data_IF_054448402878
#
_entry.id   IF_054448402878
#
_cell.length_a   1.000
_cell.length_b   1.000
_cell.length_c   1.000
_cell.angle_alpha   90.00
_cell.angle_beta   90.00
_cell.angle_gamma   90.00
#
_symmetry.space_group_name_H-M   'P 1'
#
loop_
_entity.id
_entity.type
_entity.pdbx_description
1 polymer ?
#
# COMPACT_ATOMS: atom_id res chain seq x y z
N UNK A 1 23.48 -30.54 -12.21
CA UNK A 1 22.14 -29.78 -12.83
C UNK A 1 22.45 -28.60 -12.19
N UNK A 2 23.09 -27.45 -13.52
CA UNK A 2 22.41 -26.14 -12.93
C UNK A 2 21.16 -25.27 -12.72
N UNK A 3 20.60 -24.75 -11.97
CA UNK A 3 19.24 -24.51 -11.83
C UNK A 3 18.99 -23.12 -11.90
N UNK A 4 18.19 -22.89 -12.88
CA UNK A 4 17.86 -21.23 -13.14
C UNK A 4 16.24 -21.40 -12.72
N UNK A 5 15.74 -19.88 -12.12
CA UNK A 5 14.62 -19.38 -11.93
C UNK A 5 14.70 -18.57 -13.06
N UNK A 6 13.13 -18.80 -13.90
CA UNK A 6 12.75 -18.18 -14.78
C UNK A 6 11.53 -17.61 -14.51
N UNK A 7 11.24 -16.07 -14.41
CA UNK A 7 9.96 -15.33 -14.56
C UNK A 7 9.69 -14.61 -15.65
N UNK A 8 8.51 -14.65 -16.47
CA UNK A 8 8.10 -13.48 -17.12
C UNK A 8 7.66 -12.71 -16.54
N UNK A 9 8.12 -11.13 -17.52
CA UNK A 9 7.77 -9.75 -16.60
C UNK A 9 6.47 -9.23 -16.88
N UNK A 10 5.62 -8.68 -16.24
CA UNK A 10 4.45 -8.05 -16.02
C UNK A 10 4.72 -6.46 -15.22
N UNK A 11 4.62 -5.47 -15.88
CA UNK A 11 5.19 -4.39 -15.14
C UNK A 11 4.15 -3.87 -14.62
N UNK A 12 2.66 -4.13 -14.19
CA UNK A 12 1.39 -4.17 -14.00
C UNK A 12 1.66 -4.45 -12.85
N UNK A 13 2.16 -5.51 -12.34
CA UNK A 13 1.96 -6.71 -11.60
C UNK A 13 3.35 -7.47 -11.52
N UNK A 14 4.87 -6.68 -10.91
CA UNK A 14 5.30 -7.01 -10.16
C UNK A 14 5.77 -8.00 -9.29
N UNK A 15 4.68 -8.60 -8.73
CA UNK A 15 4.58 -9.02 -7.02
C UNK A 15 4.86 -10.44 -7.77
N UNK A 16 4.39 -11.34 -8.27
CA UNK A 16 4.59 -12.11 -8.21
C UNK A 16 5.70 -13.34 -8.86
N UNK A 17 6.36 -12.36 -9.45
CA UNK A 17 7.73 -12.42 -10.14
C UNK A 17 8.96 -12.13 -8.73
N UNK A 18 8.85 -11.11 -7.96
CA UNK A 18 9.57 -11.19 -6.93
C UNK A 18 9.33 -12.50 -5.92
N UNK A 19 8.15 -12.00 -5.68
CA UNK A 19 7.34 -13.56 -4.29
C UNK A 19 8.42 -14.95 -4.73
N UNK A 20 8.38 -15.55 -6.34
CA UNK A 20 9.08 -16.72 -6.74
C UNK A 20 10.48 -16.35 -6.26
N UNK A 21 10.94 -15.85 -6.56
CA UNK A 21 12.23 -15.48 -6.94
C UNK A 21 12.93 -15.12 -5.40
N UNK A 22 12.10 -14.83 -4.83
CA UNK A 22 12.51 -14.54 -3.41
C UNK A 22 12.40 -15.90 -2.44
N UNK A 23 11.62 -16.92 -2.78
CA UNK A 23 11.08 -18.20 -2.01
C UNK A 23 12.19 -19.40 -2.54
N UNK A 24 12.69 -19.02 -4.51
CA UNK A 24 13.24 -19.95 -4.58
C UNK A 24 14.70 -20.08 -5.51
N UNK A 25 15.14 -18.49 -5.20
CA UNK A 25 16.01 -18.22 -5.41
C UNK A 25 17.67 -18.84 -4.40
N UNK A 26 18.53 -19.34 -4.98
CA UNK A 26 19.67 -19.66 -4.26
C UNK A 26 21.32 -19.55 -4.88
N UNK A 27 21.96 -19.09 -3.66
CA UNK A 27 23.38 -18.01 -4.53
C UNK A 27 23.85 -19.43 -5.05
N UNK A 28 24.40 -19.06 -6.56
CA UNK A 28 24.78 -20.13 -7.45
C UNK A 28 23.59 -20.43 -8.51
N UNK A 29 22.09 -19.93 -8.29
CA UNK A 29 21.51 -20.28 -9.35
C UNK A 29 21.58 -19.16 -10.55
N UNK A 30 21.52 -19.56 -11.76
CA UNK A 30 20.58 -18.56 -12.51
C UNK A 30 19.81 -18.02 -12.69
N UNK A 31 19.43 -16.87 -12.80
CA UNK A 31 18.30 -16.14 -12.93
C UNK A 31 17.90 -15.44 -14.33
N UNK A 32 16.45 -15.79 -14.82
CA UNK A 32 16.09 -15.44 -16.13
C UNK A 32 15.29 -14.53 -16.30
N UNK A 33 14.88 -13.65 -16.64
CA UNK A 33 13.52 -12.26 -17.33
C UNK A 33 13.50 -12.66 -18.52
N UNK A 34 12.52 -12.80 -19.06
CA UNK A 34 11.80 -12.73 -20.01
C UNK A 34 10.76 -11.84 -20.42
N UNK A 35 10.79 -10.73 -20.97
CA UNK A 35 10.31 -9.42 -20.79
C UNK A 35 9.89 -9.11 -22.53
N UNK A 36 8.85 -8.13 -22.25
CA UNK A 36 8.32 -7.39 -24.05
C UNK A 36 9.21 -5.98 -23.81
N UNK A 37 10.01 -5.38 -24.91
CA UNK A 37 10.75 -4.29 -24.90
C UNK A 37 9.94 -3.54 -24.07
N UNK A 38 9.15 -3.50 -24.18
CA UNK A 38 8.37 -2.20 -23.57
C UNK A 38 8.41 -1.78 -22.10
N UNK A 39 8.63 -2.99 -21.29
CA UNK A 39 8.43 -3.67 -19.91
C UNK A 39 10.28 -4.06 -19.53
N UNK A 40 11.08 -3.84 -20.45
CA UNK A 40 12.38 -4.10 -19.83
C UNK A 40 12.32 -3.39 -18.70
N UNK A 41 12.56 -2.15 -18.31
CA UNK A 41 12.44 -1.39 -17.37
C UNK A 41 12.78 -1.97 -15.95
N UNK A 42 11.37 -2.56 -15.68
CA UNK A 42 11.06 -3.43 -14.72
C UNK A 42 11.34 -4.11 -14.02
N UNK A 43 12.64 -5.16 -15.44
CA UNK A 43 13.89 -5.36 -14.95
C UNK A 43 14.52 -5.10 -13.68
N UNK A 44 15.04 -3.99 -14.03
CA UNK A 44 16.02 -3.51 -12.90
C UNK A 44 15.20 -3.33 -11.70
N UNK A 45 14.21 -2.36 -11.40
CA UNK A 45 13.52 -2.59 -10.49
C UNK A 45 13.52 -3.67 -9.84
N UNK A 46 12.94 -5.00 -10.27
CA UNK A 46 13.00 -6.20 -9.30
C UNK A 46 14.56 -6.54 -9.25
N UNK A 47 15.26 -6.20 -9.91
CA UNK A 47 16.73 -6.67 -9.76
C UNK A 47 17.56 -6.35 -8.49
N UNK A 48 17.08 -4.69 -8.66
CA UNK A 48 17.89 -3.85 -7.19
C UNK A 48 16.89 -4.29 -5.75
N UNK A 49 15.49 -4.34 -5.78
CA UNK A 49 14.42 -5.17 -4.79
C UNK A 49 14.78 -6.78 -4.49
N UNK A 50 15.48 -7.29 -5.46
CA UNK A 50 16.12 -8.52 -5.08
C UNK A 50 17.78 -8.69 -4.33
N UNK A 51 17.84 -7.98 -4.58
CA UNK A 51 19.17 -7.54 -4.15
C UNK A 51 20.50 -8.61 -4.91
N UNK A 52 19.82 -8.83 -6.00
CA UNK A 52 21.19 -9.73 -6.70
C UNK A 52 22.13 -9.01 -8.04
N UNK A 53 23.20 -9.08 -7.91
CA UNK A 53 23.93 -8.64 -9.34
C UNK A 53 23.41 -8.56 -10.53
N UNK A 54 23.49 -7.58 -11.03
CA UNK A 54 22.98 -6.91 -12.40
C UNK A 54 23.84 -8.46 -13.37
N UNK A 55 25.14 -8.57 -13.37
CA UNK A 55 25.93 -9.28 -14.35
C UNK A 55 25.40 -10.75 -14.07
N UNK A 56 25.35 -11.40 -12.94
CA UNK A 56 24.02 -13.14 -12.86
C UNK A 56 22.43 -12.83 -13.29
N UNK A 57 22.21 -12.02 -14.13
CA UNK A 57 20.36 -11.80 -14.19
C UNK A 57 20.99 -11.88 -16.15
N UNK A 58 20.17 -13.20 -16.27
CA UNK A 58 20.39 -12.85 -17.62
C UNK A 58 18.61 -12.47 -18.10
N UNK A 59 18.65 -11.58 -19.50
CA UNK A 59 17.25 -11.49 -20.21
C UNK A 59 17.16 -11.40 -21.16
N UNK A 60 16.14 -12.13 -21.32
CA UNK A 60 15.41 -12.09 -22.84
C UNK A 60 14.44 -11.04 -23.24
N UNK A 61 15.23 -10.38 -24.42
CA UNK A 61 13.92 -8.95 -24.60
C UNK A 61 12.98 -9.11 -25.75
N UNK A 62 11.81 -9.61 -25.48
CA UNK A 62 10.98 -10.02 -26.96
C UNK A 62 10.39 -8.89 -27.32
N UNK A 63 11.16 -8.30 -28.80
CA UNK A 63 10.52 -7.48 -29.66
C UNK A 63 8.82 -7.63 -30.39
N UNK A 64 8.09 -6.54 -31.07
CA UNK A 64 7.05 -6.57 -31.69
C UNK A 64 7.95 -6.64 -33.13
N UNK A 65 7.13 -7.22 -33.81
CA UNK A 65 6.96 -7.00 -35.39
C UNK A 65 6.31 -6.43 -36.06
N UNK A 66 5.67 -5.23 -36.11
CA UNK A 66 5.15 -4.50 -36.86
C UNK A 66 3.81 -4.02 -35.96
N UNK A 67 4.04 -3.58 -34.64
CA UNK A 67 3.07 -3.80 -33.61
C UNK A 67 2.58 -4.95 -32.80
N UNK A 68 3.09 -6.12 -33.54
CA UNK A 68 2.38 -7.44 -33.00
C UNK A 68 3.23 -8.67 -32.54
N UNK A 69 3.22 -9.05 -31.99
CA UNK A 69 3.90 -10.28 -31.05
C UNK A 69 3.82 -11.47 -32.34
N UNK A 70 4.39 -11.92 -33.05
CA UNK A 70 4.51 -13.12 -33.73
C UNK A 70 4.99 -14.31 -33.02
N UNK A 71 3.90 -15.01 -32.74
CA UNK A 71 4.53 -16.69 -32.10
C UNK A 71 5.80 -16.89 -32.32
N UNK A 72 5.56 -17.42 -33.41
CA UNK A 72 6.95 -17.85 -34.33
C UNK A 72 8.29 -16.86 -33.77
N UNK A 73 8.14 -16.05 -33.77
CA UNK A 73 9.53 -15.02 -33.26
C UNK A 73 9.92 -14.85 -31.82
N UNK A 74 9.06 -14.90 -30.97
CA UNK A 74 8.66 -15.02 -29.79
C UNK A 74 9.56 -16.70 -29.13
N UNK A 75 8.94 -17.69 -29.67
CA UNK A 75 9.40 -18.95 -29.50
C UNK A 75 10.83 -18.50 -29.90
N UNK A 76 11.21 -18.77 -31.33
CA UNK A 76 12.64 -19.08 -31.57
C UNK A 76 13.42 -17.98 -30.87
N UNK A 77 13.16 -16.77 -30.40
CA UNK A 77 13.84 -15.81 -29.95
C UNK A 77 14.29 -16.52 -28.50
N UNK A 78 13.53 -16.91 -27.74
CA UNK A 78 13.46 -17.84 -26.38
C UNK A 78 14.43 -18.90 -26.55
N UNK A 79 14.29 -19.75 -27.43
CA UNK A 79 14.78 -21.34 -27.52
C UNK A 79 16.13 -20.92 -28.25
N UNK A 80 16.44 -19.78 -28.63
CA UNK A 80 17.91 -19.45 -28.63
C UNK A 80 19.01 -19.54 -27.75
N UNK A 81 18.11 -19.08 -26.44
CA UNK A 81 18.84 -18.73 -25.32
C UNK A 81 19.03 -19.64 -24.18
N UNK A 82 18.40 -20.66 -24.41
CA UNK A 82 18.10 -21.58 -23.77
C UNK A 82 19.09 -23.07 -23.57
N UNK A 83 19.46 -23.82 -22.87
CA UNK A 83 20.42 -25.09 -22.62
C UNK A 83 19.19 -26.21 -22.09
N UNK A 84 20.27 -27.60 -22.51
CA UNK A 84 18.75 -28.60 -22.18
C UNK A 84 19.60 -29.38 -21.35
N UNK A 85 20.92 -29.18 -20.16
CA UNK A 85 21.30 -29.50 -19.34
C UNK A 85 20.90 -28.85 -18.15
N UNK A 86 20.56 -27.35 -18.53
CA UNK A 86 19.67 -26.38 -16.89
C UNK A 86 18.35 -27.65 -16.65
N UNK A 87 18.11 -27.33 -15.42
CA UNK A 87 16.98 -27.26 -15.06
C UNK A 87 16.29 -26.02 -14.82
N UNK A 88 15.19 -25.82 -15.34
CA UNK A 88 14.59 -24.30 -15.40
C UNK A 88 13.26 -24.23 -14.14
N UNK A 89 12.84 -23.54 -13.47
CA UNK A 89 12.18 -23.46 -12.49
C UNK A 89 11.20 -22.23 -13.04
N UNK A 90 10.31 -22.48 -13.76
CA UNK A 90 9.23 -21.47 -14.60
C UNK A 90 7.76 -20.85 -13.75
N UNK A 91 8.22 -19.34 -13.48
CA UNK A 91 6.82 -19.09 -13.18
C UNK A 91 5.76 -18.40 -14.02
N UNK A 92 4.97 -18.84 -14.34
CA UNK A 92 3.48 -18.59 -15.16
C UNK A 92 3.26 -17.49 -14.86
N UNK A 93 2.92 -16.97 -13.58
CA UNK A 93 2.08 -15.60 -12.87
C UNK A 93 2.26 -14.38 -13.83
N UNK A 94 3.49 -14.07 -14.26
CA UNK A 94 3.65 -12.84 -15.30
C UNK A 94 3.77 -12.62 -16.78
N UNK A 95 3.40 -12.21 -17.45
CA UNK A 95 3.13 -11.92 -18.75
C UNK A 95 1.74 -11.66 -18.95
N UNK A 96 1.40 -11.09 -20.13
CA UNK A 96 0.05 -11.24 -20.91
C UNK A 96 0.35 -12.79 -20.98
N UNK A 97 -0.94 -13.23 -21.11
CA UNK A 97 -1.82 -14.44 -21.56
C UNK A 97 -0.96 -15.23 -23.00
N UNK A 98 -0.79 -14.12 -24.14
CA UNK A 98 -0.22 -14.75 -25.48
C UNK A 98 1.91 -14.83 -25.02
N UNK A 99 2.25 -14.00 -23.90
CA UNK A 99 3.34 -14.30 -23.91
C UNK A 99 3.64 -15.65 -23.20
N UNK A 100 2.86 -15.63 -21.94
CA UNK A 100 2.95 -17.01 -21.24
C UNK A 100 2.67 -18.04 -21.48
N UNK A 101 1.95 -18.27 -23.26
CA UNK A 101 0.95 -19.68 -23.50
C UNK A 101 2.51 -19.62 -24.38
N UNK A 102 3.24 -18.48 -25.09
CA UNK A 102 4.66 -18.73 -25.76
C UNK A 102 5.64 -19.33 -25.47
N UNK A 103 5.78 -18.50 -24.16
CA UNK A 103 6.66 -19.24 -23.08
C UNK A 103 6.64 -20.49 -22.84
N UNK A 104 5.52 -21.00 -22.13
CA UNK A 104 5.17 -22.41 -21.59
C UNK A 104 5.48 -23.27 -22.50
N UNK A 105 4.97 -23.09 -24.27
CA UNK A 105 5.23 -23.91 -25.26
C UNK A 105 6.71 -24.18 -25.56
N UNK A 106 7.50 -23.21 -25.56
CA UNK A 106 8.80 -23.61 -25.45
C UNK A 106 9.36 -24.43 -24.51
N UNK A 107 9.17 -23.79 -23.34
CA UNK A 107 9.83 -24.45 -22.00
C UNK A 107 9.99 -25.90 -21.58
N UNK A 108 8.39 -26.24 -22.42
CA UNK A 108 8.37 -27.75 -22.54
C UNK A 108 9.05 -28.74 -22.92
N UNK A 109 9.64 -28.07 -24.20
CA UNK A 109 10.75 -28.65 -24.72
C UNK A 109 12.07 -29.20 -23.95
N UNK A 110 11.92 -27.93 -23.03
CA UNK A 110 13.28 -28.57 -22.07
C UNK A 110 13.17 -29.06 -20.72
N UNK A 111 13.87 -29.46 -20.12
CA UNK A 111 14.07 -29.67 -18.54
C UNK A 111 13.72 -28.60 -17.44
N UNK A 112 12.16 -28.60 -17.54
CA UNK A 112 11.41 -27.26 -16.52
C UNK A 112 10.40 -27.96 -15.63
N UNK A 113 10.53 -27.42 -14.51
CA UNK A 113 9.41 -27.50 -13.54
C UNK A 113 8.61 -25.86 -13.42
N UNK A 114 7.36 -26.35 -13.69
CA UNK A 114 6.00 -25.49 -13.94
C UNK A 114 5.47 -25.02 -12.88
N UNK A 115 5.46 -23.60 -12.36
CA UNK A 115 5.29 -22.91 -11.28
C UNK A 115 4.07 -21.55 -11.37
N UNK A 116 2.98 -21.74 -10.48
CA UNK A 116 2.29 -20.31 -10.88
C UNK A 116 2.23 -19.86 -9.17
N UNK A 117 2.38 -18.34 -9.00
CA UNK A 117 2.20 -17.52 -7.96
C UNK A 117 1.07 -16.98 -7.91
N UNK A 118 0.75 -17.60 -6.55
CA UNK A 118 -0.86 -17.31 -6.56
C UNK A 118 -0.49 -16.41 -4.95
N UNK A 119 -0.25 -14.61 -5.47
CA UNK A 119 -0.49 -13.77 -4.77
C UNK A 119 -1.77 -13.40 -3.55
N UNK A 120 -2.81 -14.24 -3.99
CA UNK A 120 -4.09 -13.35 -3.49
C UNK A 120 -3.74 -15.04 -2.41
N UNK A 121 -3.75 -16.18 -2.69
CA UNK A 121 -3.60 -17.11 -1.56
C UNK A 121 -2.33 -17.09 -1.05
N UNK A 122 -1.25 -16.35 -0.89
CA UNK A 122 -0.25 -16.48 -0.50
C UNK A 122 1.15 -17.61 -0.79
N UNK A 123 0.65 -18.13 -2.14
CA UNK A 123 1.12 -19.69 -1.99
C UNK A 123 1.49 -19.42 -3.17
N UNK A 124 2.52 -20.96 -3.94
CA UNK A 124 2.91 -21.13 -5.36
C UNK A 124 2.79 -22.80 -5.40
N UNK A 125 2.02 -22.49 -6.45
CA UNK A 125 1.43 -24.27 -6.99
C UNK A 125 2.47 -24.55 -8.10
N UNK A 126 2.85 -26.10 -8.11
CA UNK A 126 3.73 -26.46 -9.11
C UNK A 126 2.59 -27.52 -9.99
N UNK A 127 2.73 -26.94 -11.11
CA UNK A 127 1.50 -27.31 -11.92
C UNK A 127 2.31 -28.62 -12.79
N UNK A 128 1.24 -29.85 -12.98
CA UNK A 128 1.77 -30.76 -13.30
C UNK A 128 0.91 -31.04 -14.34
N UNK A 129 1.25 -31.76 -15.43
CA UNK A 129 1.07 -30.93 -16.85
C UNK A 129 0.62 -32.16 -17.94
N UNK A 130 0.88 -33.90 -17.01
CA UNK A 130 1.09 -35.16 -17.03
C UNK A 130 -0.78 -35.49 -16.61
N UNK A 131 -1.48 -35.29 -17.92
CA UNK A 131 -2.72 -35.92 -17.99
C UNK A 131 -3.15 -37.01 -17.26
N UNK A 132 -1.27 -38.13 -17.29
CA UNK A 132 -1.95 -40.02 -17.31
C UNK A 132 -2.16 -40.29 -15.76
N UNK A 133 -1.78 -38.78 -14.91
CA UNK A 133 -1.85 -39.14 -13.42
C UNK A 133 -3.03 -38.58 -12.62
N UNK A 134 -4.18 -38.72 -12.70
CA UNK A 134 -5.50 -38.18 -12.18
C UNK A 134 -5.28 -38.16 -10.70
N UNK A 135 -4.18 -38.58 -10.07
CA UNK A 135 -4.45 -38.81 -8.44
C UNK A 135 -3.24 -37.93 -7.98
N UNK A 136 -2.59 -37.23 -8.61
CA UNK A 136 -1.35 -36.08 -7.75
C UNK A 136 -2.65 -34.68 -7.53
N UNK A 137 -2.36 -34.36 -5.69
CA UNK A 137 -2.98 -33.25 -5.74
C UNK A 137 -1.70 -32.59 -6.40
N UNK A 138 -2.36 -30.96 -7.29
CA UNK A 138 -0.94 -29.85 -7.00
C UNK A 138 -0.10 -29.74 -5.61
N UNK A 139 1.27 -29.98 -5.99
CA UNK A 139 2.14 -29.66 -4.84
C UNK A 139 2.14 -27.85 -4.54
N UNK A 140 1.48 -27.65 -3.22
CA UNK A 140 1.18 -26.18 -3.42
C UNK A 140 2.20 -25.67 -2.25
N UNK A 141 3.10 -24.80 -2.01
CA UNK A 141 4.20 -24.16 -1.73
C UNK A 141 3.88 -23.00 -1.14
N UNK A 142 3.70 -22.84 0.43
CA UNK A 142 3.73 -21.29 1.08
C UNK A 142 4.62 -20.90 1.32
N UNK A 143 4.53 -18.80 0.78
CA UNK A 143 5.65 -18.32 0.39
C UNK A 143 5.55 -17.98 2.18
N UNK A 144 7.18 -17.99 2.53
CA UNK A 144 7.52 -17.56 3.60
C UNK A 144 7.93 -16.00 3.28
N UNK A 145 8.68 -15.19 2.42
CA UNK A 145 9.04 -14.20 2.53
C UNK A 145 7.93 -13.54 2.84
N UNK A 146 7.92 -12.03 3.60
CA UNK A 146 7.10 -11.29 4.28
C UNK A 146 7.97 -9.68 3.99
N UNK A 147 6.98 -9.08 2.77
CA UNK A 147 7.75 -7.92 2.49
C UNK A 147 7.39 -6.67 2.84
N UNK A 148 8.36 -5.77 3.02
CA UNK A 148 8.53 -4.72 3.73
C UNK A 148 7.68 -3.58 2.99
N UNK A 149 6.85 -2.75 3.23
CA UNK A 149 6.70 -1.20 2.61
C UNK A 149 7.78 -0.61 1.57
N UNK A 150 9.02 -1.00 1.56
CA UNK A 150 10.41 -0.13 0.88
C UNK A 150 10.52 -1.33 -0.29
N UNK A 151 10.32 -2.58 0.17
CA UNK A 151 10.33 -3.68 -0.60
C UNK A 151 9.40 -3.48 -2.42
N UNK A 152 7.90 -3.40 -1.37
CA UNK A 152 7.13 -2.94 -2.10
C UNK A 152 6.63 -1.62 -2.71
N UNK A 153 6.94 -0.65 -2.00
CA UNK A 153 7.24 0.31 -2.96
C UNK A 153 8.06 0.51 -3.84
N UNK A 154 8.98 0.28 -3.87
CA UNK A 154 10.76 0.22 -4.42
C UNK A 154 9.51 -0.80 -5.66
N UNK A 155 8.96 -2.19 -5.62
CA UNK A 155 8.67 -2.92 -6.99
C UNK A 155 7.94 -2.12 -7.77
N UNK A 156 7.47 -1.07 -7.38
CA UNK A 156 6.55 -0.31 -7.98
C UNK A 156 6.98 1.03 -8.38
N UNK A 157 8.17 1.09 -8.40
CA UNK A 157 9.24 2.35 -8.72
C UNK A 157 9.15 3.67 -7.68
N UNK A 158 8.54 3.27 -6.95
CA UNK A 158 8.03 4.36 -6.17
C UNK A 158 9.15 4.55 -5.18
N UNK A 159 9.63 5.74 -4.70
CA UNK A 159 10.74 6.74 -4.16
C UNK A 159 9.63 7.38 -2.39
N UNK A 160 9.97 6.39 -1.34
CA UNK A 160 9.59 6.75 -0.48
C UNK A 160 10.50 6.61 0.71
N UNK A 161 9.70 8.06 1.87
CA UNK A 161 10.31 8.08 2.78
C UNK A 161 9.82 7.30 4.48
N UNK A 162 9.87 5.79 4.28
CA UNK A 162 9.06 4.75 4.47
C UNK A 162 10.58 4.40 5.97
N UNK A 163 11.44 4.90 5.58
CA UNK A 163 12.80 4.35 6.48
C UNK A 163 13.03 5.48 7.43
N UNK A 164 12.47 6.90 7.31
CA UNK A 164 12.43 7.50 8.08
C UNK A 164 10.78 8.24 8.19
N UNK A 165 9.31 7.57 8.92
CA UNK A 165 8.35 7.44 8.64
C UNK A 165 7.93 8.53 9.80
N UNK A 166 6.32 9.44 9.60
CA UNK A 166 6.43 9.97 10.79
C UNK A 166 6.28 9.59 12.27
N UNK A 167 7.39 10.16 12.92
CA UNK A 167 6.64 10.06 14.30
C UNK A 167 5.88 10.29 14.60
N UNK A 168 5.19 9.19 16.20
CA UNK A 168 4.04 9.50 16.88
C UNK A 168 4.49 10.85 17.73
N UNK A 169 3.31 12.09 17.32
CA UNK A 169 3.33 13.37 18.29
C UNK A 169 3.28 13.46 19.75
N UNK A 170 2.04 12.40 19.94
CA UNK A 170 1.87 11.85 21.62
C UNK A 170 1.84 10.74 21.59
N UNK A 171 1.74 10.02 22.84
CA UNK A 171 1.70 8.80 23.30
C UNK A 171 0.33 7.65 22.49
N UNK A 172 0.47 6.60 22.41
CA UNK A 172 -1.42 6.27 21.83
C UNK A 172 -2.27 6.60 22.66
N UNK A 173 -1.95 6.91 24.28
CA UNK A 173 -2.86 7.15 25.26
C UNK A 173 -3.61 7.75 24.99
N UNK A 174 -3.03 8.96 24.62
CA UNK A 174 -3.72 10.36 24.32
C UNK A 174 -4.50 10.03 22.89
N UNK A 175 -4.11 9.84 21.74
CA UNK A 175 -5.13 9.68 20.63
C UNK A 175 -5.97 8.54 21.09
N UNK A 176 -5.84 7.47 22.14
CA UNK A 176 -7.24 6.79 21.82
C UNK A 176 -7.98 7.42 23.25
N UNK A 177 -7.38 8.57 24.09
CA UNK A 177 -8.40 9.69 24.74
C UNK A 177 -9.44 10.51 24.04
N UNK A 178 -8.19 10.62 22.97
CA UNK A 178 -8.96 12.16 22.01
C UNK A 178 -10.31 10.97 21.47
N UNK A 179 -10.05 10.03 20.74
CA UNK A 179 -11.12 9.08 19.61
C UNK A 179 -12.36 8.63 21.17
N UNK A 180 -12.28 8.56 22.00
CA UNK A 180 -13.05 8.15 23.17
C UNK A 180 -13.72 9.46 23.70
N UNK A 181 -13.41 10.38 23.52
CA UNK A 181 -13.93 11.69 23.82
C UNK A 181 -15.10 11.85 22.95
N UNK A 182 -14.21 11.85 21.25
CA UNK A 182 -15.00 12.22 20.37
C UNK A 182 -16.28 11.25 19.81
N UNK A 183 -15.58 9.95 20.00
CA UNK A 183 -16.75 8.57 20.52
C UNK A 183 -18.17 8.60 21.05
N UNK A 184 -17.78 9.59 22.31
CA UNK A 184 -18.37 9.69 23.44
C UNK A 184 -19.35 10.92 23.55
N UNK A 185 -19.45 11.31 22.22
CA UNK A 185 -19.90 12.90 21.96
C UNK A 185 -19.44 13.59 23.89
N UNK A 186 -18.01 13.72 23.89
CA UNK A 186 -17.77 14.57 25.10
C UNK A 186 -17.17 16.10 24.54
N UNK A 187 -16.87 16.18 23.26
CA UNK A 187 -16.74 17.65 22.74
C UNK A 187 -18.04 17.70 22.32
N UNK A 188 -18.15 19.36 22.72
CA UNK A 188 -19.51 20.17 22.85
C UNK A 188 -18.69 21.38 21.29
N UNK A 189 -19.92 21.86 20.90
CA UNK A 189 -19.83 22.56 20.16
C UNK A 189 -18.82 23.66 19.88
N UNK A 190 -18.35 24.17 21.76
CA UNK A 190 -17.56 25.03 21.44
C UNK A 190 -16.27 24.74 20.91
N UNK A 191 -16.11 23.15 21.40
CA UNK A 191 -14.82 22.39 21.20
C UNK A 191 -14.51 22.40 19.69
N UNK A 192 -15.38 22.59 19.43
CA UNK A 192 -15.56 21.62 17.06
C UNK A 192 -15.49 22.82 16.95
N UNK A 193 -15.91 24.68 17.13
CA UNK A 193 -15.47 25.38 16.53
C UNK A 193 -14.11 25.91 16.97
N UNK A 194 -13.73 25.35 18.14
CA UNK A 194 -12.06 25.71 18.23
C UNK A 194 -11.25 24.88 17.70
N UNK A 195 -11.58 23.82 17.38
CA UNK A 195 -10.96 23.27 16.58
C UNK A 195 -11.06 23.00 14.98
N UNK A 196 -12.12 23.62 14.40
CA UNK A 196 -12.21 24.29 13.20
C UNK A 196 -11.63 25.63 13.08
N UNK A 197 -11.63 26.44 13.93
CA UNK A 197 -10.93 27.93 13.35
C UNK A 197 -9.48 27.33 13.39
N UNK A 198 -8.95 26.61 14.24
CA UNK A 198 -7.29 26.01 14.07
C UNK A 198 -7.05 25.40 12.87
N UNK A 199 -8.01 25.06 12.23
CA UNK A 199 -7.86 23.50 11.16
C UNK A 199 -7.56 25.15 9.81
N UNK A 200 -8.62 25.99 9.85
CA UNK A 200 -8.72 26.85 8.49
C UNK A 200 -7.87 27.99 8.87
N UNK A 201 -7.60 28.22 9.76
CA UNK A 201 -6.91 29.88 10.02
C UNK A 201 -5.00 29.49 10.02
N UNK A 202 -4.94 27.98 11.19
CA UNK A 202 -3.78 28.23 12.09
C UNK A 202 -2.63 26.60 11.71
N UNK A 203 -3.60 26.03 10.59
CA UNK A 203 -3.01 24.25 10.84
C UNK A 203 -1.28 24.59 10.08
N UNK A 204 -1.44 25.31 8.79
CA UNK A 204 -0.07 25.28 8.24
C UNK A 204 0.82 26.76 8.50
N UNK A 205 0.79 27.20 9.99
CA UNK A 205 1.43 28.37 10.43
C UNK A 205 2.91 27.48 10.86
N UNK A 206 3.95 28.09 10.83
CA UNK A 206 5.50 27.47 11.77
C UNK A 206 5.11 27.39 13.40
N UNK A 207 4.32 28.20 13.85
CA UNK A 207 3.89 28.06 15.09
C UNK A 207 2.86 29.00 15.17
N UNK A 208 2.20 29.21 16.33
CA UNK A 208 1.03 29.95 17.19
C UNK A 208 1.05 30.23 18.74
N UNK A 209 1.41 31.37 19.22
CA UNK A 209 1.01 31.80 20.52
C UNK A 209 -0.20 31.70 20.77
N UNK A 210 -0.81 30.93 21.74
CA UNK A 210 -1.69 30.64 22.35
C UNK A 210 -2.29 32.14 22.62
N UNK A 211 -1.84 32.91 23.59
CA UNK A 211 -2.64 33.83 23.96
C UNK A 211 -2.53 35.22 22.92
N UNK A 212 -1.79 35.04 21.88
CA UNK A 212 -2.40 36.20 20.70
C UNK A 212 -3.45 35.42 19.65
N UNK A 213 -3.38 34.00 19.66
CA UNK A 213 -4.86 33.15 19.34
C UNK A 213 -6.37 33.92 19.68
N UNK A 214 -5.72 33.71 21.02
CA UNK A 214 -7.47 34.09 22.20
C UNK A 214 -7.82 35.66 21.47
N UNK A 215 -6.35 36.37 21.27
CA UNK A 215 -6.75 37.72 21.60
C UNK A 215 -5.91 38.95 21.04
N UNK A 216 -5.94 38.23 19.05
CA UNK A 216 -5.46 39.09 18.23
C UNK A 216 -5.06 40.35 18.18
N UNK A 217 -3.75 40.91 18.70
CA UNK A 217 -3.58 41.86 18.19
C UNK A 217 -3.38 42.42 16.90
N UNK A 218 -3.31 41.70 15.81
CA UNK A 218 -3.00 41.58 13.94
C UNK A 218 -3.95 41.62 13.58
N UNK A 219 -4.46 42.53 12.72
CA UNK A 219 -5.48 42.15 11.76
C UNK A 219 -5.52 41.25 10.58
N UNK A 220 -4.40 40.25 10.57
CA UNK A 220 -4.85 39.18 9.59
C UNK A 220 -5.01 37.66 10.98
N UNK A 221 -5.28 38.10 11.95
CA UNK A 221 -5.37 36.59 12.96
C UNK A 221 -6.57 36.86 13.05
N UNK A 222 -7.38 35.39 13.30
CA UNK A 222 -8.54 35.18 13.62
C UNK A 222 -8.83 34.68 14.93
N UNK A 223 -9.64 35.61 16.23
CA UNK A 223 -9.35 35.21 17.21
C UNK A 223 -10.08 33.43 17.48
N UNK A 224 -9.55 32.87 18.34
CA UNK A 224 -10.03 31.60 18.81
C UNK A 224 -10.13 31.58 20.26
N UNK A 225 -11.18 32.27 20.96
CA UNK A 225 -11.64 32.25 22.43
C UNK A 225 -11.80 30.91 22.93
N UNK A 226 -11.04 30.81 23.91
CA UNK A 226 -10.95 29.45 24.88
C UNK A 226 -9.94 28.48 24.48
N UNK A 227 -8.86 28.71 23.17
CA UNK A 227 -7.61 27.53 23.17
C UNK A 227 -7.18 27.36 24.07
N UNK A 228 -6.82 27.91 24.93
CA UNK A 228 -5.94 27.51 26.41
C UNK A 228 -7.00 26.26 27.05
N UNK A 229 -8.49 27.06 27.36
CA UNK A 229 -9.14 26.11 28.09
C UNK A 229 -9.44 24.82 27.27
N UNK A 230 -9.94 24.92 25.92
CA UNK A 230 -9.97 23.43 25.03
C UNK A 230 -8.59 22.74 25.35
N UNK A 231 -7.64 23.13 25.30
CA UNK A 231 -5.95 22.60 25.36
C UNK A 231 -6.37 21.91 26.65
N UNK A 232 -6.51 22.31 27.82
CA UNK A 232 -6.30 22.20 29.27
C UNK A 232 -7.63 21.03 29.19
N UNK A 233 -8.60 21.20 28.83
CA UNK A 233 -9.80 20.10 28.90
C UNK A 233 -9.62 19.06 28.24
N UNK A 234 -9.27 18.85 26.76
CA UNK A 234 -8.11 17.52 26.27
C UNK A 234 -7.08 16.90 26.86
N UNK A 235 -6.67 17.75 28.12
CA UNK A 235 -5.64 17.30 28.31
C UNK A 235 -4.16 17.11 27.29
N UNK A 236 -3.76 18.21 26.51
CA UNK A 236 -2.45 18.34 25.78
C UNK A 236 -2.00 19.70 26.05
N UNK A 237 -0.70 19.09 26.38
CA UNK A 237 0.32 19.70 26.57
C UNK A 237 1.61 20.09 25.62
N UNK A 238 1.11 21.14 25.36
CA UNK A 238 2.02 21.94 24.14
C UNK A 238 3.78 21.96 24.80
N UNK A 239 4.73 21.12 23.87
CA UNK A 239 5.88 21.15 23.90
C UNK A 239 6.99 22.47 24.71
N UNK A 240 6.29 23.39 23.95
CA UNK A 240 6.45 24.65 24.63
C UNK A 240 5.50 25.53 25.18
N UNK A 241 5.13 25.75 26.69
CA UNK A 241 4.05 25.59 27.38
C UNK A 241 3.11 26.66 26.48
N UNK A 242 3.44 28.11 26.17
CA UNK A 242 2.83 29.22 25.29
C UNK A 242 2.39 29.17 24.32
N UNK A 243 2.83 28.20 23.28
CA UNK A 243 2.67 27.99 21.71
C UNK A 243 2.69 26.75 21.47
N UNK A 244 1.88 26.32 20.52
CA UNK A 244 1.55 25.68 19.35
C UNK A 244 2.65 25.60 18.39
N UNK A 245 3.57 24.22 18.13
CA UNK A 245 4.20 24.08 17.10
C UNK A 245 3.15 23.53 15.63
N UNK A 246 3.96 23.66 14.30
CA UNK A 246 3.32 23.21 13.12
C UNK A 246 2.80 21.96 13.36
N UNK A 247 3.93 20.75 13.72
CA UNK A 247 3.35 19.93 13.76
C UNK A 247 2.10 19.17 14.68
N UNK A 248 2.40 20.28 16.19
CA UNK A 248 1.28 20.29 16.66
C UNK A 248 -0.20 20.61 16.67
N UNK A 249 -0.42 21.73 15.61
CA UNK A 249 -1.22 22.29 14.77
C UNK A 249 -1.54 21.54 13.55
N UNK A 250 -0.93 20.83 13.46
CA UNK A 250 -1.35 19.40 12.45
C UNK A 250 -2.16 18.43 12.86
N UNK A 251 -1.86 18.07 14.31
CA UNK A 251 -2.42 16.94 14.68
C UNK A 251 -3.32 17.21 15.63
N UNK A 252 -3.44 18.54 16.10
CA UNK A 252 -4.94 18.92 16.99
C UNK A 252 -5.97 18.97 15.67
N UNK A 253 -5.21 19.13 14.51
CA UNK A 253 -6.48 19.44 13.33
C UNK A 253 -6.82 18.61 12.35
N UNK A 254 -6.32 17.24 12.76
CA UNK A 254 -6.70 15.79 12.58
C UNK A 254 -5.23 14.50 12.48
N UNK A 255 -4.33 15.06 12.82
CA UNK A 255 -3.21 13.69 12.63
C UNK A 255 -3.16 12.63 13.87
N UNK A 256 -3.69 13.73 14.82
CA UNK A 256 -4.52 12.76 15.96
C UNK A 256 -5.01 11.32 15.82
N UNK A 257 -6.02 11.61 14.42
CA UNK A 257 -7.02 10.43 14.15
C UNK A 257 -5.93 9.40 13.12
N UNK A 258 -4.97 9.90 12.79
CA UNK A 258 -3.87 9.34 12.00
C UNK A 258 -3.43 8.17 12.94
N UNK A 259 -2.56 9.17 13.85
CA UNK A 259 -1.86 8.24 15.03
C UNK A 259 -2.65 7.03 16.00
N UNK A 260 -4.20 7.39 15.87
CA UNK A 260 -4.75 6.40 16.33
C UNK A 260 -5.47 5.23 15.81
N UNK A 261 -5.75 5.42 14.48
CA UNK A 261 -5.17 4.56 13.45
C UNK A 261 -4.52 3.72 13.54
N UNK A 262 -3.13 4.16 12.84
CA UNK A 262 -2.13 3.57 13.04
C UNK A 262 -1.42 2.56 14.14
N UNK A 263 -1.83 3.08 15.43
CA UNK A 263 -1.78 2.44 16.73
C UNK A 263 -2.95 1.21 16.53
N UNK A 264 -3.94 0.98 16.61
CA UNK A 264 -5.14 0.35 16.62
C UNK A 264 -5.02 -0.63 15.50
N UNK A 265 -4.30 -0.58 14.41
CA UNK A 265 -4.31 -1.63 13.46
C UNK A 265 -3.03 -2.03 13.76
N UNK A 266 -1.50 -1.33 14.08
CA UNK A 266 -0.53 -2.07 14.93
C UNK A 266 -0.86 -2.90 16.09
N UNK A 267 -1.60 -2.80 17.14
CA UNK A 267 -1.99 -3.54 18.25
C UNK A 267 -2.68 -4.57 17.66
N UNK A 268 -3.84 -4.62 16.51
CA UNK A 268 -4.87 -5.48 16.83
C UNK A 268 -4.34 -6.45 15.27
N UNK A 269 -4.26 -6.06 13.92
CA UNK A 269 -3.91 -6.78 13.22
C UNK A 269 -2.56 -7.19 13.33
N UNK A 270 -1.43 -6.67 13.97
CA UNK A 270 -0.11 -7.04 13.68
C UNK A 270 0.59 -7.37 12.23
N UNK A 271 0.87 -6.02 11.99
CA UNK A 271 1.16 -6.26 10.19
C UNK A 271 2.74 -6.81 10.38
N UNK A 272 2.69 -6.86 9.03
CA UNK A 272 4.29 -7.63 9.22
C UNK A 272 5.09 -6.15 9.01
N UNK A 273 4.93 -5.36 8.15
CA UNK A 273 5.25 -3.81 8.72
C UNK A 273 4.08 -2.43 8.24
N UNK A 274 4.47 -1.85 8.83
CA UNK A 274 3.05 -0.93 9.27
C UNK A 274 4.11 0.80 8.83
N UNK A 275 3.58 1.98 8.46
CA UNK A 275 3.62 3.32 8.50
C UNK A 275 2.70 4.06 8.55
N UNK A 276 3.18 5.61 8.84
CA UNK A 276 2.28 6.65 9.07
C UNK A 276 2.27 7.67 8.14
N UNK A 277 1.47 8.18 7.71
CA UNK A 277 2.31 9.94 6.98
C UNK A 277 3.38 9.53 6.07
N UNK A 278 3.64 8.47 5.18
CA UNK A 278 4.41 8.30 4.25
C UNK A 278 4.10 9.01 3.13
N UNK A 279 5.74 9.55 2.55
CA UNK A 279 5.44 10.17 1.16
C UNK A 279 5.75 9.05 0.03
N UNK A 280 5.32 9.14 -1.10
CA UNK A 280 5.29 8.68 -2.16
C UNK A 280 5.82 9.62 -3.26
N UNK A 281 6.89 9.44 -4.08
CA UNK A 281 6.96 10.17 -5.45
C UNK A 281 7.17 9.17 -6.27
N UNK A 282 6.85 9.34 -8.10
CA UNK A 282 7.27 7.82 -8.95
C UNK A 282 8.33 8.77 -9.67
N UNK A 283 9.05 9.93 -9.39
CA UNK A 283 10.52 10.79 -9.94
C UNK A 283 10.03 11.56 -10.78
N UNK A 284 8.69 11.08 -11.71
CA UNK A 284 8.33 11.87 -12.93
C UNK A 284 7.02 13.35 -12.50
N UNK A 285 6.74 12.78 -11.74
CA UNK A 285 5.77 13.89 -11.00
C UNK A 285 6.05 14.62 -9.59
N UNK A 286 6.76 15.72 -9.25
CA UNK A 286 6.94 16.19 -7.99
C UNK A 286 5.60 16.78 -7.10
N UNK A 287 4.29 15.57 -7.27
CA UNK A 287 3.43 15.17 -6.43
C UNK A 287 3.91 14.70 -5.03
N UNK A 288 3.67 15.06 -3.97
CA UNK A 288 4.45 14.30 -2.76
C UNK A 288 2.82 14.38 -2.44
N UNK A 289 2.47 12.80 -2.81
CA UNK A 289 1.45 12.16 -1.98
C UNK A 289 1.23 11.42 -0.51
N UNK A 290 0.95 12.13 -0.01
CA UNK A 290 0.96 11.46 1.42
C UNK A 290 0.40 10.33 1.58
N UNK A 291 0.65 9.12 2.36
CA UNK A 291 -0.58 8.18 2.87
C UNK A 291 -0.62 8.37 4.30
N UNK A 292 -1.28 8.47 4.75
CA UNK A 292 -1.73 8.57 6.22
C UNK A 292 -1.63 7.50 7.40
N UNK A 293 -2.15 6.08 7.02
CA UNK A 293 -1.52 5.13 7.32
C UNK A 293 -1.52 3.98 6.23
N UNK A 294 -0.65 2.97 6.43
CA UNK A 294 0.26 2.28 5.22
C UNK A 294 0.55 0.92 5.86
N UNK A 295 0.06 -0.07 5.62
CA UNK A 295 0.96 -1.30 6.07
C UNK A 295 0.58 -2.78 5.34
N UNK A 296 2.15 -3.43 5.21
CA UNK A 296 2.07 -5.14 4.65
C UNK A 296 1.17 -5.93 5.83
N UNK A 297 0.50 -6.81 4.79
CA UNK A 297 -0.15 -8.27 5.99
C UNK A 297 0.00 -9.60 4.70
N UNK A 298 1.15 -10.38 5.14
CA UNK A 298 0.69 -11.67 4.50
C UNK A 298 0.81 -10.66 2.47
N UNK A 299 2.20 -9.76 2.24
CA UNK A 299 2.25 -9.37 1.05
C UNK A 299 1.00 -8.88 0.26
N UNK A 300 0.32 -7.80 1.40
CA UNK A 300 -0.80 -7.20 0.58
C UNK A 300 -0.76 -6.08 1.24
N UNK A 301 -0.44 -4.98 0.43
CA UNK A 301 -0.52 -3.99 0.69
C UNK A 301 -2.06 -2.99 1.17
N UNK A 302 -1.88 -2.28 2.25
CA UNK A 302 -3.24 -1.74 2.60
C UNK A 302 -2.71 -0.66 2.66
N UNK A 303 -3.68 0.28 2.69
CA UNK A 303 -3.65 1.65 2.83
C UNK A 303 -4.80 2.57 3.12
N UNK A 304 -4.65 3.33 4.30
CA UNK A 304 -6.18 3.61 4.71
C UNK A 304 -5.75 5.59 4.67
N UNK A 305 -6.53 5.81 4.52
CA UNK A 305 -7.21 7.55 4.43
C UNK A 305 -7.88 7.65 5.21
N UNK A 306 -7.22 8.81 6.20
CA UNK A 306 -8.25 9.50 7.55
C UNK A 306 -8.65 10.28 7.24
N UNK A 307 -10.28 10.83 7.55
CA UNK A 307 -10.61 11.93 7.52
C UNK A 307 -11.17 12.34 8.88
N UNK A 308 -11.31 13.47 9.49
CA UNK A 308 -11.22 13.77 10.71
C UNK A 308 -12.65 14.77 10.43
N UNK A 309 -13.00 15.51 9.16
CA UNK A 309 -13.84 15.92 8.65
C UNK A 309 -14.64 16.35 7.07
N UNK A 310 -15.20 15.62 6.67
CA UNK A 310 -15.94 15.60 5.48
C UNK A 310 -17.08 16.14 5.68
N UNK A 311 -17.25 17.53 4.66
CA UNK A 311 -18.40 18.58 4.94
C UNK A 311 -19.35 18.32 3.68
N UNK A 312 -18.80 17.70 2.52
CA UNK A 312 -19.82 18.03 1.67
C UNK A 312 -19.57 16.59 0.64
N UNK A 313 -20.40 15.76 -0.08
CA UNK A 313 -20.77 15.45 -1.33
C UNK A 313 -19.68 14.98 -1.79
N UNK A 314 -19.51 16.59 -2.45
CA UNK A 314 -17.85 17.29 -3.64
C UNK A 314 -17.03 17.00 -3.14
N UNK A 315 -16.36 17.39 -1.58
CA UNK A 315 -15.50 16.85 -1.10
C UNK A 315 -15.01 15.63 -0.83
N UNK A 316 -15.69 14.56 0.21
CA UNK A 316 -16.12 13.66 -0.31
C UNK A 316 -15.90 12.57 -2.04
N UNK A 317 -16.59 13.07 -3.23
CA UNK A 317 -16.34 12.43 -4.25
C UNK A 317 -14.29 12.82 -4.53
N UNK A 318 -13.96 14.07 -4.34
CA UNK A 318 -12.62 14.49 -4.23
C UNK A 318 -11.86 13.50 -3.79
N UNK A 319 -12.33 12.77 -2.59
CA UNK A 319 -11.18 12.07 -1.77
C UNK A 319 -10.94 10.37 -2.56
N UNK A 320 -12.62 10.06 -2.63
CA UNK A 320 -12.48 9.07 -3.34
C UNK A 320 -11.98 8.75 -4.46
N UNK A 321 -11.97 9.81 -5.67
CA UNK A 321 -11.16 9.91 -6.72
C UNK A 321 -9.73 10.00 -6.68
N UNK A 322 -9.35 10.72 -5.44
CA UNK A 322 -7.94 10.79 -5.44
C UNK A 322 -7.32 9.56 -5.10
N UNK A 323 -8.15 8.58 -3.96
CA UNK A 323 -7.76 7.50 -3.06
C UNK A 323 -7.61 6.04 -4.81
N UNK A 324 -8.49 6.48 -5.28
CA UNK A 324 -8.70 5.77 -6.41
C UNK A 324 -7.73 5.34 -7.64
N UNK A 325 -7.10 6.98 -8.10
CA UNK A 325 -6.07 7.73 -8.82
C UNK A 325 -5.13 6.65 -8.31
N UNK A 326 -4.69 6.82 -7.01
CA UNK A 326 -3.74 6.53 -5.92
C UNK A 326 -3.31 5.04 -6.29
N UNK A 327 -4.17 4.26 -5.97
CA UNK A 327 -4.54 2.66 -6.00
C UNK A 327 -4.07 2.26 -7.80
N UNK A 328 -4.52 2.78 -8.91
CA UNK A 328 -4.79 2.49 -10.01
C UNK A 328 -3.61 2.69 -10.84
N UNK A 329 -2.89 4.40 -10.13
CA UNK A 329 -2.18 4.81 -10.90
C UNK A 329 -0.46 4.32 -10.24
N UNK A 330 -0.31 4.12 -8.79
CA UNK A 330 0.97 3.79 -8.01
C UNK A 330 0.98 2.74 -7.62
N UNK A 331 -0.06 2.19 -6.95
CA UNK A 331 0.07 1.04 -5.71
C UNK A 331 -0.68 -0.32 -5.82
N UNK A 332 -0.81 -0.49 -7.13
CA UNK A 332 -1.25 -2.11 -7.71
C UNK A 332 -2.40 -2.43 -7.61
N UNK A 333 -2.20 -3.55 -6.85
CA UNK A 333 -3.67 -4.49 -6.24
C UNK A 333 -4.18 -3.73 -5.11
N UNK A 334 -3.24 -3.10 -4.46
CA UNK A 334 -3.58 -2.63 -2.71
C UNK A 334 -5.10 -2.48 -2.13
N UNK A 335 -5.43 -3.05 -0.93
CA UNK A 335 -6.26 -2.95 0.03
C UNK A 335 -6.57 -1.64 0.38
N UNK A 336 -7.42 -0.30 -0.26
CA UNK A 336 -7.95 0.40 -0.05
C UNK A 336 -9.01 0.96 1.21
N UNK A 337 -8.60 2.16 1.92
CA UNK A 337 -9.79 1.80 3.10
C UNK A 337 -9.79 3.71 2.90
N UNK A 338 -11.34 3.92 3.44
CA UNK A 338 -11.58 5.55 3.92
C UNK A 338 -11.83 5.23 5.40
N UNK A 339 -11.24 5.73 6.55
CA UNK A 339 -12.22 5.96 7.78
C UNK A 339 -12.04 7.31 7.74
N UNK A 340 -13.41 7.95 8.25
CA UNK A 340 -14.01 8.92 8.77
C UNK A 340 -14.80 9.31 9.59
N UNK A 341 -14.68 10.19 10.28
CA UNK A 341 -15.49 10.34 11.51
C UNK A 341 -16.47 11.59 11.77
N UNK A 342 -17.04 11.13 10.06
CA UNK A 342 -18.42 11.63 10.13
C UNK A 342 -19.19 10.39 9.67
N UNK A 343 -20.88 10.74 10.07
CA UNK A 343 -21.61 9.55 9.67
C UNK A 343 -21.90 10.08 7.93
N UNK A 344 -22.20 8.94 7.38
CA UNK A 344 -22.93 8.47 6.23
C UNK A 344 -24.19 8.41 6.08
N UNK A 345 -25.03 9.45 6.34
CA UNK A 345 -26.85 9.73 6.73
C UNK A 345 -27.60 8.93 5.64
N UNK A 346 -26.58 8.86 4.06
CA UNK A 346 -27.90 8.76 3.42
C UNK A 346 -27.30 7.01 2.54
N UNK A 347 -26.00 6.34 2.93
CA UNK A 347 -25.36 5.89 2.42
C UNK A 347 -24.74 5.40 0.60
N UNK A 348 -25.03 6.86 0.50
CA UNK A 348 -24.27 7.62 -0.83
C UNK A 348 -22.69 6.86 -0.61
N UNK A 349 -21.75 7.70 0.41
CA UNK A 349 -20.68 7.34 0.43
C UNK A 349 -20.31 6.58 -0.05
N UNK A 350 -20.75 5.64 1.04
CA UNK A 350 -20.35 4.21 1.36
C UNK A 350 -20.79 3.65 0.10
N UNK A 351 -21.54 3.46 -1.06
CA UNK A 351 -22.24 3.23 -2.70
C UNK A 351 -20.96 3.52 -3.50
N UNK A 352 -20.79 4.72 -3.14
CA UNK A 352 -19.73 5.37 -4.43
C UNK A 352 -18.16 4.89 -4.27
N UNK A 353 -17.43 4.65 -2.60
CA UNK A 353 -16.46 4.12 -2.96
C UNK A 353 -16.41 2.65 -2.88
N UNK A 354 -17.54 1.88 -2.77
CA UNK A 354 -17.88 0.72 -2.92
C UNK A 354 -17.52 0.37 -4.36
N UNK A 355 -17.95 1.17 -5.34
CA UNK A 355 -17.99 1.40 -6.83
C UNK A 355 -16.72 1.65 -7.71
N UNK A 356 -15.78 2.11 -6.45
CA UNK A 356 -14.23 2.53 -7.10
C UNK A 356 -13.51 1.99 -6.25
N UNK A 357 -13.98 0.22 -5.78
CA UNK A 357 -12.80 -0.87 -4.93
C UNK A 357 -12.66 -0.14 -3.55
N UNK A 358 -12.72 1.17 -3.01
CA UNK A 358 -12.69 1.30 -1.94
C UNK A 358 -13.41 1.42 -1.08
N UNK A 359 -12.91 0.53 0.20
CA UNK A 359 -13.92 0.47 1.58
C UNK A 359 -14.26 1.63 2.53
N UNK A 360 -15.05 2.19 2.43
CA UNK A 360 -15.46 3.26 3.23
C UNK A 360 -16.22 2.85 4.68
N UNK A 361 -15.69 3.51 5.73
CA UNK A 361 -15.89 3.35 7.22
C UNK A 361 -16.52 4.83 7.94
N UNK A 362 -17.67 4.63 8.04
CA UNK A 362 -17.80 6.03 8.92
C UNK A 362 -17.67 6.04 10.24
N UNK A 363 -18.31 6.92 10.94
CA UNK A 363 -18.86 7.33 12.11
C UNK A 363 -19.24 6.01 13.16
N UNK A 364 -20.31 5.42 12.70
CA UNK A 364 -21.00 4.39 12.81
C UNK A 364 -20.00 3.23 13.15
N UNK A 365 -19.36 2.71 11.78
CA UNK A 365 -18.21 1.72 11.79
C UNK A 365 -17.21 2.02 12.58
N UNK A 366 -16.48 2.76 13.38
CA UNK A 366 -15.76 2.93 14.11
C UNK A 366 -15.73 3.34 15.05
N UNK A 367 -17.02 3.61 15.83
CA UNK A 367 -17.18 3.79 17.42
C UNK A 367 -17.80 2.22 17.86
N UNK A 368 -18.58 1.69 16.95
CA UNK A 368 -19.21 0.46 17.40
C UNK A 368 -18.65 -0.80 17.25
N UNK A 369 -18.02 -1.25 18.46
CA UNK A 369 -16.56 -2.28 18.55
C UNK A 369 -17.30 -3.44 17.73
N UNK A 370 -18.67 -4.04 17.57
CA UNK A 370 -19.09 -4.97 17.00
C UNK A 370 -18.55 -4.59 15.51
N UNK A 371 -18.97 -3.68 15.00
CA UNK A 371 -18.65 -3.05 13.75
C UNK A 371 -17.16 -3.36 13.24
N UNK A 372 -16.58 -2.10 14.01
CA UNK A 372 -14.98 -1.76 14.03
C UNK A 372 -14.35 -3.39 13.90
N UNK A 373 -14.19 -4.14 15.11
CA UNK A 373 -13.89 -6.11 14.91
C UNK A 373 -14.49 -6.65 13.44
N UNK A 374 -15.77 -6.05 12.61
CA UNK A 374 -16.11 -6.73 11.23
C UNK A 374 -14.69 -6.55 10.16
N UNK A 375 -14.97 -5.13 10.32
CA UNK A 375 -13.49 -4.37 9.25
C UNK A 375 -12.13 -4.76 9.48
N UNK A 376 -11.77 -4.86 10.80
CA UNK A 376 -10.53 -5.71 10.95
C UNK A 376 -10.79 -7.15 10.91
N UNK A 377 -11.59 -7.61 10.89
CA UNK A 377 -11.11 -9.19 10.98
C UNK A 377 -11.86 -9.71 9.24
N UNK A 378 -12.27 -8.47 8.50
CA UNK A 378 -12.35 -8.22 6.84
C UNK A 378 -10.67 -8.47 6.51
N UNK A 379 -10.01 -7.13 6.66
CA UNK A 379 -8.54 -6.93 6.67
C UNK A 379 -7.77 -8.22 6.86
N UNK A 380 -8.26 -9.26 7.85
CA UNK A 380 -7.61 -10.03 8.36
C UNK A 380 -7.71 -11.09 7.53
N UNK A 381 -9.26 -11.05 7.32
CA UNK A 381 -9.56 -12.49 5.78
C UNK A 381 -8.44 -11.96 4.47
N UNK A 382 -8.92 -10.91 4.02
CA UNK A 382 -8.30 -10.82 2.96
C UNK A 382 -6.75 -11.15 3.31
N UNK A 383 -6.19 -11.10 4.19
CA UNK A 383 -4.49 -11.08 4.24
C UNK A 383 -4.41 -12.81 4.60
N UNK A 384 -5.49 -13.32 4.94
CA UNK A 384 -5.31 -14.95 5.36
C UNK A 384 -6.07 -15.67 4.51
N UNK A 385 -6.72 -15.67 3.43
CA UNK A 385 -6.98 -16.26 1.87
C UNK A 385 -5.89 -16.80 1.78
N UNK A 386 -5.72 -18.09 2.30
CA UNK A 386 -4.55 -18.90 2.61
C UNK A 386 -4.41 -20.41 2.63
#
# INVERSE_FOLDING_TARGET
>A
MSKTIVNIIDQSNPLPAYLFTKEFYEEGDGLLFISPEEEADCIQLLTQQLEVDENHVQRIIVKRFQENFLYEHICRTIKNELDRETQYYLNLAGGNRYMTLSVQHVFEEFNTLFFYTQTRENQIVKTIFDHSIYDDDDEVFPIKHRMTLKEYFGLYGLQSDVDEPRKQVKETSFSQHLFTMFSQSLLGRGDYEVMTALRERYRNWNYLRIAEAEKPTKDNMTAIPALSKFLNYIGFKPEQSDSLQSYEMEYLTGGWFEEYVYALIKEVLKPDDIAMGVHISNGVIKHNNELDVCFIKANKLFVIECKTGVTSESLFNEIVYKVCALKEVLLGTSNSYIFSLKKDHKGVWKKTAKYMGITFCDWLNLTKPEYLKEILNKMNQIAKES
#
